data_IF_794614410257
#
_entry.id   IF_794614410257
#
_cell.length_a   1.000
_cell.length_b   1.000
_cell.length_c   1.000
_cell.angle_alpha   90.00
_cell.angle_beta   90.00
_cell.angle_gamma   90.00
#
_symmetry.space_group_name_H-M   'P 1'
#
loop_
_entity.id
_entity.type
_entity.pdbx_description
1 polymer ?
2 non-polymer ?
3 non-polymer ?
4 non-polymer ?
5 water ?
#
# COMPACT_ATOMS: atom_id res chain seq x y z
N UNK A 1 15.84 6.56 5.29
CA UNK A 1 15.90 5.37 6.19
C UNK A 1 16.14 4.06 5.46
N UNK A 2 15.52 2.96 5.93
CA UNK A 2 15.72 1.65 5.32
C UNK A 2 15.14 1.51 3.92
N UNK A 3 15.83 0.76 3.07
CA UNK A 3 15.35 0.43 1.73
C UNK A 3 15.59 -1.05 1.46
N UNK A 4 14.84 -1.63 0.53
CA UNK A 4 15.13 -2.97 0.05
C UNK A 4 16.45 -2.94 -0.74
N UNK A 5 17.31 -3.91 -0.47
CA UNK A 5 18.66 -4.00 -1.07
C UNK A 5 18.73 -5.07 -2.15
N UNK A 6 17.59 -5.33 -2.77
CA UNK A 6 17.44 -6.36 -3.79
C UNK A 6 16.34 -5.91 -4.74
N UNK A 7 16.32 -6.47 -5.95
CA UNK A 7 15.35 -6.02 -6.95
C UNK A 7 14.07 -6.86 -7.03
N UNK A 8 14.15 -8.15 -6.68
CA UNK A 8 12.97 -9.02 -6.72
C UNK A 8 12.32 -9.04 -5.34
N UNK A 9 11.10 -8.51 -5.27
CA UNK A 9 10.36 -8.37 -4.01
C UNK A 9 9.09 -9.20 -4.10
N UNK A 10 8.77 -9.90 -3.02
CA UNK A 10 7.56 -10.70 -2.97
C UNK A 10 6.51 -10.08 -2.07
N UNK A 11 5.24 -10.32 -2.42
CA UNK A 11 4.15 -9.98 -1.54
C UNK A 11 3.16 -11.14 -1.44
N UNK A 12 2.41 -11.16 -0.35
CA UNK A 12 1.38 -12.17 -0.13
C UNK A 12 0.16 -11.49 0.45
N UNK A 13 -1.01 -11.88 -0.02
CA UNK A 13 -2.26 -11.38 0.52
C UNK A 13 -2.69 -12.35 1.63
N UNK A 14 -2.57 -11.89 2.87
CA UNK A 14 -2.85 -12.70 4.05
C UNK A 14 -4.30 -13.17 4.11
N UNK A 15 -5.21 -12.26 3.78
CA UNK A 15 -6.64 -12.50 3.87
C UNK A 15 -7.34 -11.45 3.02
N UNK A 16 -8.60 -11.72 2.69
CA UNK A 16 -9.34 -10.87 1.78
C UNK A 16 -10.50 -10.18 2.45
N UNK A 17 -10.64 -8.87 2.21
CA UNK A 17 -11.81 -8.16 2.68
C UNK A 17 -13.09 -8.71 2.04
N UNK A 18 -14.16 -8.89 2.85
CA UNK A 18 -15.45 -9.30 2.28
C UNK A 18 -16.15 -8.15 1.55
N UNK A 19 -15.56 -6.95 1.57
CA UNK A 19 -16.14 -5.78 0.92
C UNK A 19 -16.09 -5.86 -0.61
N UNK A 20 -15.21 -6.70 -1.14
CA UNK A 20 -14.89 -6.71 -2.57
C UNK A 20 -14.88 -8.12 -3.13
N UNK A 21 -15.03 -8.24 -4.44
CA UNK A 21 -14.77 -9.50 -5.13
C UNK A 21 -13.28 -9.86 -4.99
N UNK A 22 -13.00 -11.14 -4.77
CA UNK A 22 -11.62 -11.58 -4.61
C UNK A 22 -10.70 -11.13 -5.75
N UNK A 23 -11.16 -11.32 -6.99
CA UNK A 23 -10.34 -10.97 -8.14
C UNK A 23 -10.05 -9.47 -8.20
N UNK A 24 -10.97 -8.66 -7.66
CA UNK A 24 -10.79 -7.21 -7.65
C UNK A 24 -9.75 -6.77 -6.62
N UNK A 25 -9.69 -7.49 -5.50
CA UNK A 25 -8.64 -7.24 -4.51
C UNK A 25 -7.27 -7.55 -5.12
N UNK A 26 -7.16 -8.73 -5.75
CA UNK A 26 -5.91 -9.12 -6.40
C UNK A 26 -5.47 -8.05 -7.41
N UNK A 27 -6.41 -7.61 -8.25
CA UNK A 27 -6.06 -6.67 -9.31
C UNK A 27 -5.69 -5.28 -8.77
N UNK A 28 -6.43 -4.80 -7.77
CA UNK A 28 -6.13 -3.51 -7.17
C UNK A 28 -4.72 -3.48 -6.59
N UNK A 29 -4.37 -4.55 -5.87
CA UNK A 29 -3.05 -4.64 -5.25
C UNK A 29 -1.95 -4.76 -6.32
N UNK A 30 -2.18 -5.62 -7.31
CA UNK A 30 -1.24 -5.76 -8.43
C UNK A 30 -0.98 -4.42 -9.12
N UNK A 31 -2.05 -3.69 -9.43
CA UNK A 31 -1.92 -2.39 -10.08
C UNK A 31 -1.16 -1.38 -9.22
N UNK A 32 -1.40 -1.43 -7.91
CA UNK A 32 -0.70 -0.53 -6.98
C UNK A 32 0.82 -0.79 -6.96
N UNK A 33 1.21 -2.07 -6.97
CA UNK A 33 2.63 -2.42 -7.10
C UNK A 33 3.22 -1.93 -8.42
N UNK A 34 2.44 -2.06 -9.50
CA UNK A 34 2.88 -1.63 -10.83
C UNK A 34 3.22 -0.14 -10.90
N UNK A 35 2.46 0.68 -10.16
CA UNK A 35 2.74 2.11 -10.09
C UNK A 35 4.21 2.35 -9.71
N UNK A 36 4.70 1.59 -8.73
CA UNK A 36 6.06 1.77 -8.24
C UNK A 36 7.12 1.04 -9.07
N UNK A 37 6.80 -0.13 -9.59
CA UNK A 37 7.74 -0.81 -10.49
C UNK A 37 7.95 -0.01 -11.79
N UNK A 38 6.96 0.83 -12.14
CA UNK A 38 7.06 1.73 -13.30
C UNK A 38 8.20 2.74 -13.21
N UNK A 39 8.57 3.10 -12.00
CA UNK A 39 9.50 4.21 -11.76
C UNK A 39 10.73 3.81 -10.95
N UNK A 40 10.94 2.50 -10.80
CA UNK A 40 12.09 1.94 -10.09
C UNK A 40 12.55 0.66 -10.81
N UNK A 41 13.71 0.11 -10.41
CA UNK A 41 14.11 -1.21 -10.89
C UNK A 41 13.46 -2.40 -10.17
N UNK A 42 12.48 -2.15 -9.30
CA UNK A 42 11.87 -3.22 -8.52
C UNK A 42 10.92 -4.07 -9.35
N UNK A 43 10.89 -5.37 -9.04
CA UNK A 43 9.92 -6.30 -9.62
C UNK A 43 9.16 -6.95 -8.48
N UNK A 44 7.84 -7.00 -8.60
CA UNK A 44 6.98 -7.54 -7.56
C UNK A 44 6.28 -8.81 -8.02
N UNK A 45 6.30 -9.83 -7.17
CA UNK A 45 5.61 -11.10 -7.43
C UNK A 45 4.74 -11.50 -6.25
N UNK A 46 3.52 -11.93 -6.56
CA UNK A 46 2.59 -12.44 -5.57
C UNK A 46 2.89 -13.90 -5.30
N UNK A 47 3.07 -14.24 -4.03
CA UNK A 47 3.26 -15.62 -3.62
C UNK A 47 2.07 -16.06 -2.80
N UNK A 48 1.79 -17.36 -2.81
CA UNK A 48 0.58 -17.88 -2.19
C UNK A 48 0.83 -18.64 -0.90
N UNK A 49 2.10 -18.92 -0.64
CA UNK A 49 2.54 -19.62 0.57
C UNK A 49 3.90 -19.06 0.96
N UNK A 50 4.28 -19.23 2.22
CA UNK A 50 5.62 -18.88 2.69
C UNK A 50 5.78 -17.45 3.16
N UNK A 51 7.03 -17.09 3.45
CA UNK A 51 7.37 -15.79 3.99
C UNK A 51 7.61 -14.79 2.85
N UNK A 52 6.73 -13.80 2.73
CA UNK A 52 6.87 -12.74 1.72
C UNK A 52 7.59 -11.56 2.33
N UNK A 53 8.15 -10.69 1.48
CA UNK A 53 8.69 -9.42 1.96
C UNK A 53 7.59 -8.53 2.48
N UNK A 54 6.50 -8.43 1.73
CA UNK A 54 5.39 -7.54 2.05
C UNK A 54 4.13 -8.37 2.25
N UNK A 55 3.64 -8.42 3.49
CA UNK A 55 2.37 -9.08 3.79
C UNK A 55 1.26 -8.04 3.81
N UNK A 56 0.23 -8.29 2.99
CA UNK A 56 -0.96 -7.45 2.92
C UNK A 56 -2.04 -8.04 3.82
N UNK A 57 -2.53 -7.25 4.76
CA UNK A 57 -3.46 -7.72 5.78
C UNK A 57 -4.68 -6.81 5.87
N UNK A 58 -5.87 -7.40 5.95
CA UNK A 58 -7.07 -6.67 6.33
C UNK A 58 -7.42 -7.05 7.77
N UNK A 59 -7.56 -6.05 8.63
CA UNK A 59 -7.86 -6.31 10.04
C UNK A 59 -8.57 -5.11 10.65
N UNK A 60 -9.28 -5.35 11.76
CA UNK A 60 -9.93 -4.26 12.50
C UNK A 60 -9.44 -4.22 13.95
N UNK A 61 -9.56 -3.04 14.57
CA UNK A 61 -9.19 -2.86 15.97
C UNK A 61 -7.76 -3.27 16.25
N UNK A 62 -7.54 -3.92 17.39
CA UNK A 62 -6.23 -4.43 17.76
C UNK A 62 -5.93 -5.66 16.91
N UNK A 63 -4.75 -5.68 16.30
CA UNK A 63 -4.39 -6.75 15.38
C UNK A 63 -2.91 -7.16 15.45
N UNK A 64 -2.32 -7.01 16.63
CA UNK A 64 -1.00 -7.57 16.90
C UNK A 64 0.22 -6.69 16.69
N UNK A 65 0.00 -5.40 16.44
CA UNK A 65 1.08 -4.41 16.44
C UNK A 65 0.72 -3.27 17.42
N UNK A 66 1.54 -2.22 17.48
CA UNK A 66 1.29 -1.11 18.42
C UNK A 66 0.31 -0.10 17.86
N UNK A 67 -0.38 -0.48 16.78
CA UNK A 67 -1.10 0.49 16.00
C UNK A 67 -2.54 0.03 15.75
N UNK A 68 -3.30 -0.12 16.82
CA UNK A 68 -4.70 -0.52 16.72
C UNK A 68 -5.47 0.41 15.79
N UNK A 69 -6.36 -0.17 15.00
CA UNK A 69 -7.28 0.61 14.18
C UNK A 69 -8.44 1.17 15.01
N UNK A 70 -9.17 2.11 14.42
CA UNK A 70 -10.03 3.04 15.14
C UNK A 70 -11.49 3.03 14.67
N UNK A 71 -11.92 1.95 14.02
CA UNK A 71 -13.26 1.87 13.48
C UNK A 71 -13.39 2.64 12.18
N UNK A 72 -14.61 2.81 11.68
CA UNK A 72 -14.83 3.45 10.40
C UNK A 72 -14.32 4.89 10.41
N UNK A 73 -13.62 5.29 9.35
CA UNK A 73 -13.04 6.61 9.25
C UNK A 73 -11.68 6.74 9.93
N UNK A 74 -11.20 7.96 10.05
CA UNK A 74 -9.90 8.22 10.69
C UNK A 74 -8.77 7.51 9.96
N UNK A 75 -8.03 6.68 10.69
CA UNK A 75 -6.96 5.88 10.10
C UNK A 75 -7.55 4.81 9.18
N UNK A 76 -7.12 4.82 7.92
CA UNK A 76 -7.63 3.88 6.93
C UNK A 76 -6.71 2.67 6.76
N UNK A 77 -5.42 2.91 6.96
CA UNK A 77 -4.39 1.92 6.68
C UNK A 77 -3.08 2.42 7.24
N UNK A 78 -2.10 1.53 7.37
CA UNK A 78 -0.74 1.91 7.72
C UNK A 78 0.21 0.82 7.27
N UNK A 79 1.50 1.12 7.26
CA UNK A 79 2.50 0.19 6.77
C UNK A 79 3.83 0.44 7.45
N UNK A 80 4.73 -0.52 7.28
CA UNK A 80 6.03 -0.47 7.91
C UNK A 80 7.11 -0.49 6.84
N UNK A 81 8.16 0.31 7.07
CA UNK A 81 9.26 0.41 6.11
C UNK A 81 10.04 -0.89 5.99
N UNK A 82 10.90 -0.97 4.96
CA UNK A 82 11.69 -2.17 4.69
C UNK A 82 12.43 -2.68 5.91
N UNK A 83 12.43 -4.00 6.05
CA UNK A 83 13.11 -4.66 7.15
C UNK A 83 12.58 -6.08 7.27
N UNK A 84 13.14 -6.83 8.21
CA UNK A 84 12.69 -8.19 8.46
C UNK A 84 11.36 -8.20 9.21
N UNK A 85 10.70 -9.36 9.22
CA UNK A 85 9.46 -9.56 9.96
C UNK A 85 8.33 -8.67 9.49
N UNK A 86 7.84 -7.82 10.39
CA UNK A 86 6.76 -6.88 10.09
C UNK A 86 7.18 -5.83 9.05
N UNK A 87 8.48 -5.63 8.89
CA UNK A 87 9.01 -4.69 7.91
C UNK A 87 8.39 -4.96 6.54
N UNK A 88 7.97 -3.88 5.87
CA UNK A 88 7.33 -3.98 4.58
C UNK A 88 5.83 -4.19 4.61
N UNK A 89 5.28 -4.67 5.73
CA UNK A 89 3.89 -5.10 5.73
C UNK A 89 2.92 -3.92 5.65
N UNK A 90 1.77 -4.16 5.03
CA UNK A 90 0.76 -3.13 4.81
C UNK A 90 -0.57 -3.62 5.35
N UNK A 91 -1.17 -2.83 6.24
CA UNK A 91 -2.40 -3.21 6.92
C UNK A 91 -3.53 -2.25 6.57
N UNK A 92 -4.69 -2.81 6.25
CA UNK A 92 -5.86 -2.05 5.83
C UNK A 92 -6.99 -2.28 6.83
N UNK A 93 -7.58 -1.19 7.31
CA UNK A 93 -8.62 -1.26 8.35
C UNK A 93 -9.91 -1.85 7.77
N UNK A 94 -10.30 -3.02 8.27
CA UNK A 94 -11.49 -3.68 7.77
C UNK A 94 -12.77 -2.91 8.13
N UNK A 95 -12.68 -1.98 9.07
CA UNK A 95 -13.84 -1.15 9.38
C UNK A 95 -14.13 -0.09 8.32
N UNK A 96 -13.22 0.08 7.35
CA UNK A 96 -13.55 0.84 6.14
C UNK A 96 -14.31 -0.06 5.17
N UNK A 97 -14.95 0.55 4.18
CA UNK A 97 -15.58 -0.19 3.10
C UNK A 97 -14.78 0.00 1.82
N UNK A 98 -14.01 -1.03 1.49
CA UNK A 98 -13.07 -0.99 0.37
C UNK A 98 -13.80 -1.21 -0.96
N UNK A 99 -13.43 -0.43 -1.97
CA UNK A 99 -14.06 -0.58 -3.29
C UNK A 99 -13.07 -0.41 -4.46
N UNK A 100 -13.57 -0.72 -5.64
CA UNK A 100 -12.84 -0.51 -6.89
C UNK A 100 -13.10 0.86 -7.51
N UNK A 101 -13.91 1.69 -6.85
CA UNK A 101 -14.41 2.90 -7.48
C UNK A 101 -14.38 4.09 -6.52
N UNK A 102 -15.21 5.10 -6.75
CA UNK A 102 -15.18 6.31 -5.93
C UNK A 102 -15.93 6.17 -4.61
N UNK A 103 -16.78 5.14 -4.50
CA UNK A 103 -17.50 4.86 -3.27
C UNK A 103 -16.59 4.30 -2.19
N UNK A 104 -17.03 4.40 -0.94
CA UNK A 104 -16.24 3.90 0.20
C UNK A 104 -14.83 4.45 0.19
N UNK A 105 -13.85 3.59 0.41
CA UNK A 105 -12.44 3.96 0.30
C UNK A 105 -11.86 3.11 -0.80
N UNK A 106 -11.22 3.75 -1.78
CA UNK A 106 -10.67 3.02 -2.92
C UNK A 106 -9.41 2.26 -2.52
N UNK A 107 -9.45 0.95 -2.70
CA UNK A 107 -8.33 0.10 -2.30
C UNK A 107 -7.05 0.40 -3.09
N UNK A 108 -7.16 0.51 -4.41
CA UNK A 108 -6.00 0.79 -5.25
C UNK A 108 -5.25 2.05 -4.78
N UNK A 109 -5.96 3.16 -4.61
CA UNK A 109 -5.33 4.42 -4.25
C UNK A 109 -4.65 4.34 -2.90
N UNK A 110 -5.34 3.72 -1.95
CA UNK A 110 -4.81 3.55 -0.60
C UNK A 110 -3.58 2.65 -0.63
N UNK A 111 -3.64 1.58 -1.43
CA UNK A 111 -2.53 0.65 -1.57
C UNK A 111 -1.30 1.29 -2.24
N UNK A 112 -1.50 2.17 -3.21
CA UNK A 112 -0.36 2.90 -3.78
C UNK A 112 0.43 3.61 -2.68
N UNK A 113 -0.30 4.35 -1.84
CA UNK A 113 0.29 5.08 -0.72
C UNK A 113 0.96 4.13 0.29
N UNK A 114 0.26 3.08 0.69
CA UNK A 114 0.82 2.16 1.68
C UNK A 114 2.05 1.44 1.16
N UNK A 115 2.02 1.01 -0.10
CA UNK A 115 3.20 0.38 -0.68
C UNK A 115 4.36 1.35 -0.74
N UNK A 116 4.07 2.63 -0.98
CA UNK A 116 5.09 3.67 -0.85
C UNK A 116 5.83 3.56 0.48
N UNK A 117 5.07 3.45 1.57
CA UNK A 117 5.65 3.21 2.89
C UNK A 117 6.44 1.90 2.96
N UNK A 118 5.87 0.82 2.39
CA UNK A 118 6.52 -0.49 2.37
C UNK A 118 7.89 -0.45 1.68
N UNK A 119 8.08 0.53 0.80
CA UNK A 119 9.32 0.71 0.05
C UNK A 119 10.27 1.71 0.72
N UNK A 120 9.78 2.40 1.75
CA UNK A 120 10.61 3.32 2.51
C UNK A 120 10.27 4.79 2.46
N UNK A 121 9.19 5.14 1.75
CA UNK A 121 8.76 6.53 1.70
C UNK A 121 8.04 6.97 2.96
N UNK A 122 8.27 8.22 3.34
CA UNK A 122 7.50 8.87 4.39
C UNK A 122 6.39 9.71 3.79
N UNK A 123 5.80 10.56 4.62
CA UNK A 123 4.74 11.44 4.16
C UNK A 123 5.24 12.70 3.47
N UNK A 124 4.43 13.19 2.54
CA UNK A 124 4.66 14.47 1.91
C UNK A 124 3.76 15.52 2.55
N UNK A 125 4.22 16.77 2.56
CA UNK A 125 3.40 17.88 3.03
C UNK A 125 2.56 18.47 1.88
N UNK A 126 2.80 18.00 0.66
CA UNK A 126 2.14 18.47 -0.55
C UNK A 126 0.84 17.69 -0.79
N UNK A 127 -0.32 18.38 -0.73
CA UNK A 127 -1.62 17.73 -0.96
C UNK A 127 -1.75 17.02 -2.32
N UNK A 128 -0.92 17.40 -3.29
CA UNK A 128 -0.96 16.80 -4.62
C UNK A 128 -0.33 15.41 -4.69
N UNK A 129 0.52 15.12 -3.70
CA UNK A 129 1.26 13.85 -3.66
C UNK A 129 0.40 12.71 -3.13
N UNK A 130 0.54 11.51 -3.70
CA UNK A 130 -0.15 10.33 -3.18
C UNK A 130 0.29 10.04 -1.74
N UNK A 131 1.52 10.44 -1.40
CA UNK A 131 2.07 10.27 -0.05
C UNK A 131 1.62 11.32 0.98
N UNK A 132 0.74 12.24 0.57
CA UNK A 132 0.07 13.13 1.53
C UNK A 132 -0.80 12.28 2.46
N UNK A 133 -0.77 12.55 3.78
CA UNK A 133 -1.46 11.69 4.77
C UNK A 133 -2.99 11.69 4.76
N UNK A 134 -3.61 12.51 3.90
CA UNK A 134 -5.07 12.62 3.87
C UNK A 134 -5.60 11.97 2.60
N UNK A 135 -6.62 11.13 2.75
CA UNK A 135 -7.26 10.46 1.63
C UNK A 135 -8.19 11.41 0.87
N UNK A 136 -7.99 11.47 -0.45
CA UNK A 136 -8.92 12.15 -1.34
C UNK A 136 -8.99 11.37 -2.65
N UNK A 137 -10.18 10.91 -3.01
CA UNK A 137 -10.36 10.14 -4.23
C UNK A 137 -9.99 10.94 -5.47
N UNK A 138 -9.25 10.30 -6.36
CA UNK A 138 -9.03 10.80 -7.72
C UNK A 138 -9.28 9.63 -8.67
N UNK A 139 -9.72 9.95 -9.88
CA UNK A 139 -10.03 8.94 -10.89
C UNK A 139 -8.89 7.93 -11.03
N UNK A 140 -9.14 6.67 -10.70
CA UNK A 140 -8.06 5.66 -10.68
C UNK A 140 -7.59 5.24 -12.08
N UNK A 141 -8.46 5.40 -13.08
CA UNK A 141 -8.14 4.99 -14.45
C UNK A 141 -7.09 5.89 -15.11
N UNK A 142 -6.98 7.12 -14.61
CA UNK A 142 -6.03 8.09 -15.14
C UNK A 142 -4.99 8.50 -14.08
N UNK A 143 -4.95 7.77 -12.97
CA UNK A 143 -4.04 8.10 -11.86
C UNK A 143 -2.58 8.18 -12.29
N UNK A 144 -1.89 9.22 -11.81
CA UNK A 144 -0.45 9.35 -11.96
C UNK A 144 0.19 9.88 -10.69
N UNK A 145 1.38 9.38 -10.36
CA UNK A 145 2.18 9.91 -9.25
C UNK A 145 2.51 11.37 -9.49
N UNK A 146 2.60 12.15 -8.41
CA UNK A 146 3.03 13.53 -8.51
C UNK A 146 4.55 13.59 -8.66
N UNK A 147 5.05 14.75 -9.11
CA UNK A 147 6.49 14.99 -9.20
C UNK A 147 7.19 14.73 -7.86
N UNK A 148 6.54 15.16 -6.77
CA UNK A 148 7.06 14.94 -5.43
C UNK A 148 7.21 13.45 -5.08
N UNK A 149 6.20 12.66 -5.45
CA UNK A 149 6.25 11.20 -5.24
C UNK A 149 7.40 10.56 -6.02
N UNK A 150 7.54 10.96 -7.28
CA UNK A 150 8.60 10.42 -8.14
C UNK A 150 9.99 10.81 -7.61
N UNK A 151 10.16 12.07 -7.24
CA UNK A 151 11.41 12.53 -6.61
C UNK A 151 11.73 11.71 -5.36
N UNK A 152 10.71 11.48 -4.53
CA UNK A 152 10.88 10.70 -3.31
C UNK A 152 11.37 9.29 -3.57
N UNK A 153 10.68 8.57 -4.45
CA UNK A 153 11.03 7.16 -4.68
C UNK A 153 12.37 7.01 -5.40
N UNK A 154 12.67 7.93 -6.31
CA UNK A 154 13.92 7.86 -7.06
C UNK A 154 15.12 8.35 -6.22
N UNK A 155 14.84 8.96 -5.06
CA UNK A 155 15.89 9.24 -4.08
C UNK A 155 16.29 7.97 -3.30
N UNK A 156 15.45 6.94 -3.39
CA UNK A 156 15.67 5.67 -2.70
C UNK A 156 16.10 4.53 -3.61
N UNK A 157 15.58 4.52 -4.84
CA UNK A 157 15.82 3.44 -5.80
C UNK A 157 16.22 3.97 -7.15
N UNK A 158 16.96 3.15 -7.88
CA UNK A 158 17.57 3.59 -9.12
C UNK A 158 18.66 4.59 -8.79
X LIG B 1 0.68 7.10 5.20
X LIG C 1 -1.25 -2.78 11.77
X LIG D 1 7.55 -8.29 6.01
X LIG E 1 -14.94 -3.62 5.54
X LIG F 1 -10.40 3.49 10.55
X LIG G 1 -0.86 7.98 6.01
X LIG G 1 -1.50 7.27 6.74
X LIG G 1 -1.36 5.94 6.72
X LIG G 1 -0.37 5.40 5.88
X LIG G 1 -2.69 7.48 7.71
X LIG G 1 -2.41 7.98 8.95
X LIG G 1 -1.42 9.02 8.78
X LIG G 1 -3.71 8.48 7.18
X LIG G 1 -4.83 7.69 6.36
X LIG G 1 -6.02 8.50 6.43
X LIG G 1 -5.09 6.43 7.02
X LIG G 1 -4.47 7.41 4.81
X LIG G 1 -4.69 8.40 3.84
X LIG G 1 -4.40 8.17 2.49
X LIG G 1 -3.90 6.94 2.07
X LIG G 1 -3.68 5.94 3.03
X LIG G 1 -3.97 6.17 4.39
X LIG G 1 -3.62 6.67 0.76
X LIG G 1 -3.97 7.56 -0.30
#
# INVERSE_FOLDING_TARGET
GPVWRKHYITYRINNYTPDMNREDVDYAIRKAFQVWSNVTPLKFSKINTGMADILVVFARGAHGDDHAFDGKGGILAHAFGPGSGIGGDAHFDEDEFWTTHSGGTNLFLTAVHEIGHSLGLGHSSDPKAVMFPTYKYVDINTFRLSADDIRGIQSLYG
ZN ZN
ZN ZN
CA CA
CA CA
CA CA
HS3 O3 C8 N1 O6 C9 C7 O4 N2 S1 O1 O2 C3 C6 C5 C4 C2 C1 O5 C10
#
